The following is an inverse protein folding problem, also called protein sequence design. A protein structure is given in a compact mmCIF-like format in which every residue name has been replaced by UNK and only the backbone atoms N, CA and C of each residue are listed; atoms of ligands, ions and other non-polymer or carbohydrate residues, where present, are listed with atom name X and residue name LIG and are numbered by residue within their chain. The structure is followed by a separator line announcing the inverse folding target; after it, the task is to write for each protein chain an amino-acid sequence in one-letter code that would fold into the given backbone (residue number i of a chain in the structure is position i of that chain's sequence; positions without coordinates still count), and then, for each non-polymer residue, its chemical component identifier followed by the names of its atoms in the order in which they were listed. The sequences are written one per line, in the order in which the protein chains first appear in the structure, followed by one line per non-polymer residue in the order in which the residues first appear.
data_IF_089841680383
#
_entry.id   IF_089841680383
#
_cell.length_a   1.000
_cell.length_b   1.000
_cell.length_c   1.000
_cell.angle_alpha   90.00
_cell.angle_beta   90.00
_cell.angle_gamma   90.00
#
_symmetry.space_group_name_H-M   'P 1'
#
loop_
_entity.id
_entity.type
_entity.pdbx_description
1 polymer ?
#
# COMPACT_ATOMS: atom_id res chain seq x y z
N UNK A 1 26.69 -32.36 13.61
CA UNK A 1 25.48 -31.37 12.92
C UNK A 1 25.94 -31.45 11.52
N UNK A 2 25.83 -31.77 10.38
CA UNK A 2 25.80 -30.99 8.96
C UNK A 2 25.08 -29.75 8.71
N UNK A 3 25.53 -28.52 8.97
CA UNK A 3 24.83 -27.64 8.12
C UNK A 3 24.42 -27.69 6.57
N UNK A 4 23.20 -28.08 6.17
CA UNK A 4 22.84 -27.92 4.98
C UNK A 4 23.69 -26.95 4.34
N UNK A 5 23.91 -26.70 2.90
CA UNK A 5 24.72 -26.16 2.57
C UNK A 5 23.72 -24.58 2.10
N UNK A 6 24.76 -23.64 2.52
CA UNK A 6 23.45 -22.01 2.65
C UNK A 6 22.95 -22.01 0.81
N UNK A 7 21.77 -22.28 1.03
CA UNK A 7 21.32 -21.94 -0.11
C UNK A 7 21.79 -20.63 -0.93
N UNK A 8 22.06 -20.61 -2.15
CA UNK A 8 22.10 -19.44 -2.79
C UNK A 8 20.94 -18.59 -3.07
N UNK A 9 21.05 -17.32 -2.62
CA UNK A 9 19.70 -16.31 -2.47
C UNK A 9 19.94 -15.39 -3.94
N UNK A 10 18.56 -15.19 -4.64
CA UNK A 10 18.67 -14.23 -5.90
C UNK A 10 17.91 -13.33 -5.69
N UNK A 11 17.89 -11.94 -6.87
CA UNK A 11 17.10 -11.10 -7.11
C UNK A 11 16.63 -11.48 -8.73
N UNK A 12 15.36 -12.30 -8.87
CA UNK A 12 14.47 -12.84 -9.84
C UNK A 12 12.94 -11.36 -10.20
N UNK A 13 12.71 -10.76 -9.53
CA UNK A 13 11.81 -9.49 -9.80
C UNK A 13 12.02 -8.71 -9.08
N UNK A 14 11.30 -7.23 -9.38
CA UNK A 14 11.42 -5.95 -8.55
C UNK A 14 10.05 -5.29 -9.00
N UNK A 15 9.96 -4.26 -8.31
CA UNK A 15 8.88 -3.60 -8.40
C UNK A 15 8.71 -2.80 -7.88
N UNK A 16 8.32 -1.48 -8.48
CA UNK A 16 8.50 0.04 -7.81
C UNK A 16 7.14 0.62 -8.19
N UNK A 17 7.07 1.34 -6.98
CA UNK A 17 5.85 2.71 -6.89
C UNK A 17 6.34 4.53 -6.10
N UNK A 18 6.83 4.92 -7.20
CA UNK A 18 8.03 6.00 -6.28
C UNK A 18 7.48 7.44 -7.01
N UNK A 19 8.00 8.20 -6.61
CA UNK A 19 7.76 9.82 -7.09
C UNK A 19 8.50 9.60 -8.51
N UNK A 20 9.17 9.22 -8.87
CA UNK A 20 10.14 8.73 -10.56
C UNK A 20 9.15 8.31 -11.23
N UNK A 21 8.06 7.35 -10.93
CA UNK A 21 6.55 6.83 -11.50
C UNK A 21 7.08 4.89 -11.09
N UNK A 22 5.95 4.54 -11.91
CA UNK A 22 5.59 3.48 -11.14
C UNK A 22 6.24 2.38 -12.39
N UNK A 23 7.22 2.37 -12.69
CA UNK A 23 8.05 1.33 -13.28
C UNK A 23 9.77 1.39 -13.46
N UNK A 24 10.29 0.25 -13.51
CA UNK A 24 11.41 0.34 -13.18
C UNK A 24 12.13 1.01 -14.17
N UNK A 25 11.65 1.15 -15.43
CA UNK A 25 11.95 1.86 -16.55
C UNK A 25 12.10 3.72 -16.30
N UNK A 26 11.13 4.15 -15.85
CA UNK A 26 10.99 5.85 -15.35
C UNK A 26 11.21 5.74 -14.29
N UNK A 27 11.86 4.91 -13.15
CA UNK A 27 12.86 4.97 -12.18
C UNK A 27 14.16 5.11 -12.86
N UNK A 28 14.54 4.43 -13.17
CA UNK A 28 16.13 4.01 -14.03
C UNK A 28 16.30 4.84 -14.73
N UNK A 29 15.85 5.75 -15.32
CA UNK A 29 15.77 6.55 -16.50
C UNK A 29 15.87 7.97 -15.88
N UNK A 30 15.11 8.34 -14.71
CA UNK A 30 14.73 9.13 -14.03
C UNK A 30 16.43 9.49 -13.04
N UNK A 31 16.40 8.41 -12.75
CA UNK A 31 18.43 8.83 -12.05
C UNK A 31 19.36 8.67 -12.44
N UNK A 32 19.18 7.93 -14.16
CA UNK A 32 20.55 8.50 -15.16
C UNK A 32 20.87 9.87 -15.78
N UNK A 33 19.18 10.26 -15.22
CA UNK A 33 19.49 11.83 -15.96
C UNK A 33 19.23 13.21 -15.12
N UNK A 34 19.50 12.43 -13.25
CA UNK A 34 19.40 13.26 -12.43
C UNK A 34 18.10 13.92 -12.20
N UNK A 35 16.92 13.51 -12.57
CA UNK A 35 15.62 14.47 -12.29
C UNK A 35 15.09 14.09 -11.02
N UNK A 36 15.06 15.30 -10.45
CA UNK A 36 14.48 15.78 -9.36
C UNK A 36 12.77 15.11 -8.68
N UNK A 37 12.35 14.38 -8.21
CA UNK A 37 10.67 14.26 -7.85
C UNK A 37 10.17 14.95 -7.21
N UNK A 38 10.97 16.11 -6.26
CA UNK A 38 10.58 17.15 -4.98
C UNK A 38 9.73 18.31 -6.24
N UNK A 39 8.85 18.22 -5.79
CA UNK A 39 7.72 19.40 -6.22
C UNK A 39 7.19 20.36 -5.12
N UNK A 40 6.05 21.18 -5.58
CA UNK A 40 4.86 21.53 -4.52
C UNK A 40 4.05 20.48 -4.36
N UNK A 41 3.73 20.52 -3.19
CA UNK A 41 2.88 19.29 -2.54
C UNK A 41 1.21 19.93 -3.16
N UNK A 42 1.03 18.34 -3.66
CA UNK A 42 -0.96 18.82 -4.36
C UNK A 42 -1.43 17.48 -3.90
N UNK A 43 -1.12 16.94 -3.20
CA UNK A 43 -1.79 15.75 -2.67
C UNK A 43 -2.98 16.00 -1.20
N UNK A 44 -2.91 17.11 -0.64
CA UNK A 44 -3.97 17.81 -0.31
C UNK A 44 -3.38 19.52 0.19
N UNK A 45 -4.23 20.36 0.39
CA UNK A 45 -4.27 21.62 1.16
C UNK A 45 -2.93 21.89 2.37
N UNK A 46 -2.14 22.77 1.98
CA UNK A 46 -0.44 23.03 2.50
C UNK A 46 -0.83 24.34 3.04
N UNK A 47 -1.72 24.98 2.78
CA UNK A 47 -1.22 26.35 3.16
C UNK A 47 -1.38 27.15 4.48
N UNK A 48 -1.77 25.89 5.64
CA UNK A 48 -1.05 26.24 6.91
C UNK A 48 -0.08 25.53 7.12
N UNK A 49 0.50 24.87 6.37
CA UNK A 49 1.86 24.08 7.22
C UNK A 49 2.97 24.69 6.82
N UNK A 50 4.50 24.45 7.85
CA UNK A 50 5.12 25.26 7.19
C UNK A 50 5.88 24.63 6.03
N UNK A 51 5.98 23.44 5.75
CA UNK A 51 6.38 22.48 4.23
C UNK A 51 5.60 22.42 3.09
N UNK A 52 6.22 23.09 1.81
CA UNK A 52 5.14 23.15 0.52
C UNK A 52 5.86 22.38 -0.46
N UNK A 53 6.30 21.21 0.12
CA UNK A 53 7.64 20.21 -1.25
C UNK A 53 7.66 19.15 -0.68
N UNK A 54 7.40 18.36 -1.03
CA UNK A 54 6.79 16.69 -1.19
C UNK A 54 8.13 16.53 -2.69
N UNK A 55 8.31 15.10 -2.62
CA UNK A 55 8.52 13.78 -3.51
C UNK A 55 7.05 13.24 -3.49
N UNK A 56 5.92 13.60 -4.16
CA UNK A 56 5.17 12.57 -4.12
C UNK A 56 4.77 11.52 -5.68
N UNK A 57 4.43 10.65 -5.08
CA UNK A 57 3.70 9.56 -6.18
C UNK A 57 2.44 9.63 -6.85
N UNK A 58 2.48 11.09 -7.86
CA UNK A 58 1.37 11.53 -8.30
C UNK A 58 0.75 10.68 -9.42
N UNK A 59 1.78 9.93 -10.08
CA UNK A 59 1.09 9.14 -10.54
C UNK A 59 0.49 8.23 -10.68
N UNK A 60 0.46 7.74 -8.90
CA UNK A 60 -0.40 7.07 -8.69
C UNK A 60 -1.62 6.84 -7.78
N UNK A 61 -2.89 6.86 -8.47
CA UNK A 61 -4.06 7.52 -8.17
C UNK A 61 -4.56 6.25 -7.76
N UNK A 62 -4.26 5.10 -7.42
CA UNK A 62 -4.90 4.04 -6.74
C UNK A 62 -5.58 3.41 -7.72
N UNK A 63 -5.83 3.50 -8.81
CA UNK A 63 -6.56 2.58 -10.36
C UNK A 63 -6.12 1.86 -10.48
N UNK A 64 -7.00 0.70 -10.88
CA UNK A 64 -6.55 -0.31 -10.64
C UNK A 64 -5.75 -1.01 -11.85
N UNK A 65 -5.38 -0.31 -12.63
CA UNK A 65 -3.97 -0.44 -13.70
C UNK A 65 -3.33 0.17 -13.53
N UNK A 66 -2.65 0.83 -12.28
CA UNK A 66 -1.76 0.75 -11.62
C UNK A 66 -0.45 0.03 -11.03
N UNK A 67 -1.66 -1.50 -10.60
CA UNK A 67 -1.40 -2.66 -9.72
C UNK A 67 -0.44 -3.51 -11.07
N UNK A 68 0.03 -2.76 -12.61
CA UNK A 68 0.43 -3.76 -13.50
C UNK A 68 -0.27 -4.45 -14.34
N UNK A 69 -0.07 -5.73 -14.65
CA UNK A 69 -0.24 -7.01 -15.18
C UNK A 69 -1.34 -8.07 -14.85
N UNK A 70 -2.41 -7.92 -14.32
CA UNK A 70 -3.24 -8.88 -13.87
C UNK A 70 -3.83 -10.11 -14.42
N UNK A 71 -4.37 -10.85 -14.33
CA UNK A 71 -5.46 -11.32 -14.77
C UNK A 71 -7.13 -11.19 -14.06
N UNK A 72 -7.95 -11.45 -14.44
CA UNK A 72 -9.36 -11.28 -13.97
C UNK A 72 -10.04 -11.18 -12.89
N UNK A 73 -9.61 -12.41 -12.36
CA UNK A 73 -9.56 -12.79 -10.50
C UNK A 73 -8.85 -11.86 -9.92
N UNK A 74 -7.22 -12.06 -10.09
CA UNK A 74 -6.75 -10.18 -9.27
C UNK A 74 -7.55 -9.24 -9.09
N UNK A 75 -7.97 -9.33 -10.47
CA UNK A 75 -7.68 -7.45 -10.49
C UNK A 75 -8.96 -7.41 -10.29
N UNK A 76 -10.45 -8.08 -9.85
CA UNK A 76 -11.78 -8.26 -9.51
C UNK A 76 -11.42 -8.04 -7.55
N UNK A 77 -10.48 -8.80 -6.93
CA UNK A 77 -10.13 -8.90 -5.80
C UNK A 77 -9.89 -7.98 -5.52
N UNK A 78 -8.36 -7.41 -5.83
CA UNK A 78 -7.64 -5.95 -5.51
C UNK A 78 -8.61 -4.80 -5.68
N UNK A 79 -9.57 -4.52 -6.71
CA UNK A 79 -10.41 -3.70 -6.85
C UNK A 79 -11.68 -3.73 -5.44
N UNK A 80 -12.32 -4.74 -5.41
CA UNK A 80 -12.47 -4.80 -3.86
C UNK A 80 -11.76 -4.79 -2.73
N UNK A 81 -10.89 -5.05 -2.80
CA UNK A 81 -9.96 -4.93 -1.49
C UNK A 81 -9.44 -2.89 -0.88
N UNK A 82 -9.40 -2.47 -1.95
CA UNK A 82 -9.25 -0.41 -2.22
C UNK A 82 -9.80 -0.36 -1.02
N UNK A 83 -10.85 -0.91 -0.54
CA UNK A 83 -11.99 -0.16 -0.04
C UNK A 83 -11.51 -0.29 1.88
N UNK A 84 -10.50 -1.14 1.81
CA UNK A 84 -10.05 -1.19 3.17
C UNK A 84 -8.62 -1.28 3.73
N UNK A 85 -8.06 -0.70 2.65
CA UNK A 85 -6.62 -0.12 2.00
C UNK A 85 -6.02 1.31 2.18
N UNK A 86 -5.31 1.74 2.79
CA UNK A 86 -4.73 3.03 3.24
C UNK A 86 -4.04 3.11 1.58
N UNK A 87 -3.50 4.47 1.30
CA UNK A 87 -2.82 4.50 0.14
C UNK A 87 -1.35 3.88 0.47
N UNK A 88 -0.56 3.58 1.16
CA UNK A 88 0.57 2.96 1.47
C UNK A 88 0.47 1.44 0.97
N UNK A 89 -0.72 0.73 1.72
CA UNK A 89 -0.84 -0.58 1.53
C UNK A 89 -1.28 -0.88 0.16
N UNK A 90 -2.13 -0.04 -0.78
CA UNK A 90 -2.18 0.27 -2.32
C UNK A 90 -0.77 0.37 -2.70
N UNK A 91 -0.24 1.24 -2.62
CA UNK A 91 1.38 1.19 -3.48
C UNK A 91 1.86 -0.02 -3.14
N UNK A 92 1.81 -0.77 -2.02
CA UNK A 92 2.64 -1.82 -1.53
C UNK A 92 2.36 -2.86 -2.67
N UNK A 93 0.97 -2.98 -2.33
CA UNK A 93 0.29 -4.13 -3.41
C UNK A 93 0.82 -3.90 -4.90
N UNK A 94 0.37 -2.90 -5.20
CA UNK A 94 0.77 -2.48 -6.58
C UNK A 94 2.67 -2.74 -6.81
N UNK A 95 3.34 -2.73 -6.23
CA UNK A 95 4.54 -2.59 -6.32
C UNK A 95 4.92 -4.11 -6.21
N UNK A 96 4.38 -5.18 -5.10
CA UNK A 96 4.75 -6.31 -5.12
C UNK A 96 3.90 -7.21 -6.25
N UNK A 97 2.56 -6.59 -7.23
CA UNK A 97 2.36 -7.64 -7.79
C UNK A 97 3.45 -7.16 -9.55
N UNK A 98 3.52 -5.95 -9.73
CA UNK A 98 4.51 -5.81 -10.67
C UNK A 98 5.70 -6.59 -10.28
N UNK A 99 6.06 -6.80 -8.99
CA UNK A 99 7.54 -7.58 -8.60
C UNK A 99 7.40 -9.10 -9.24
N UNK A 100 6.49 -9.63 -8.32
CA UNK A 100 5.52 -10.86 -9.15
C UNK A 100 5.57 -10.76 -10.99
N UNK A 101 5.29 -10.37 -11.15
CA UNK A 101 5.10 -9.92 -12.93
C UNK A 101 6.54 -10.16 -13.79
N UNK A 102 7.12 -9.34 -13.16
CA UNK A 102 8.60 -8.94 -13.31
C UNK A 102 9.70 -10.97 -13.14
N UNK A 103 9.10 -11.11 -11.76
CA UNK A 103 10.06 -12.87 -11.80
C UNK A 103 9.31 -13.55 -12.58
N UNK A 104 7.99 -13.69 -12.95
CA UNK A 104 7.31 -14.86 -13.45
C UNK A 104 7.08 -15.98 -12.61
N UNK A 105 6.73 -15.14 -11.67
CA UNK A 105 7.06 -16.59 -10.21
C UNK A 105 5.01 -16.22 -9.78
N UNK A 106 4.43 -17.44 -9.68
CA UNK A 106 3.50 -17.63 -8.95
C UNK A 106 2.93 -18.86 -8.45
N UNK A 107 1.89 -19.05 -7.43
CA UNK A 107 1.26 -19.62 -6.66
C UNK A 107 0.33 -20.66 -7.77
N UNK A 108 -0.10 -20.26 -8.87
CA UNK A 108 -1.45 -20.71 -9.68
C UNK A 108 -1.21 -20.05 -10.83
N UNK A 109 -0.30 -20.60 -12.04
CA UNK A 109 -0.45 -20.36 -13.12
C UNK A 109 -0.77 -21.73 -13.59
N UNK A 110 -1.51 -21.60 -14.97
CA UNK A 110 -1.63 -22.56 -15.43
C UNK A 110 -0.73 -22.80 -17.01
N UNK A 111 -0.32 -21.40 -16.90
CA UNK A 111 1.10 -21.29 -18.35
C UNK A 111 2.56 -21.82 -17.33
N UNK A 112 3.00 -21.68 -16.32
CA UNK A 112 4.54 -21.49 -16.10
C UNK A 112 4.26 -22.45 -15.24
N UNK A 113 5.57 -23.27 -14.48
CA UNK A 113 5.83 -23.87 -13.18
C UNK A 113 5.43 -23.02 -11.91
N UNK A 114 4.60 -23.56 -11.18
CA UNK A 114 3.76 -22.91 -10.04
C UNK A 114 5.00 -23.53 -8.92
N UNK A 115 5.18 -22.08 -8.45
CA UNK A 115 5.34 -22.33 -6.68
C UNK A 115 4.17 -22.67 -5.77
N UNK A 116 4.69 -23.74 -4.97
CA UNK A 116 4.06 -24.36 -3.99
C UNK A 116 4.09 -23.11 -2.78
N UNK A 117 2.03 -22.60 -2.64
CA UNK A 117 2.39 -21.43 -2.12
C UNK A 117 2.61 -21.44 -0.25
N UNK A 118 3.07 -22.98 -0.13
CA UNK A 118 3.49 -22.61 1.72
C UNK A 118 5.08 -22.56 1.47
N UNK A 119 5.49 -22.40 0.14
CA UNK A 119 7.19 -22.21 0.04
C UNK A 119 7.41 -20.64 -0.54
N UNK A 120 6.25 -20.27 -0.92
CA UNK A 120 6.33 -18.81 -1.00
C UNK A 120 5.71 -17.75 0.26
N UNK A 121 6.41 -16.90 0.60
CA UNK A 121 5.60 -16.13 1.96
C UNK A 121 5.95 -14.35 1.03
N UNK A 122 5.74 -13.79 2.26
CA UNK A 122 5.58 -12.01 2.60
C UNK A 122 6.31 -11.46 3.76
N UNK A 123 7.56 -11.01 3.39
CA UNK A 123 8.01 -10.72 4.24
C UNK A 123 7.96 -8.64 4.27
N UNK A 124 7.52 -8.07 4.99
CA UNK A 124 7.38 -6.49 4.22
C UNK A 124 7.46 -5.41 5.29
N UNK A 125 8.05 -4.68 5.71
CA UNK A 125 8.34 -3.56 6.49
C UNK A 125 7.56 -2.31 6.31
N UNK A 126 6.82 -1.96 7.41
CA UNK A 126 5.87 -0.69 6.94
C UNK A 126 6.29 -0.15 8.29
N UNK A 127 6.51 1.35 8.65
CA UNK A 127 6.45 2.42 9.71
C UNK A 127 5.30 2.71 9.57
N UNK A 128 5.01 4.15 9.25
CA UNK A 128 4.13 5.02 9.42
C UNK A 128 2.69 4.59 8.66
N UNK A 129 2.07 4.46 8.85
CA UNK A 129 0.38 4.04 7.87
C UNK A 129 -0.76 5.62 7.91
N UNK A 130 -0.50 6.16 6.85
CA UNK A 130 -1.17 7.54 7.76
C UNK A 130 -2.63 7.17 7.13
N UNK A 131 -3.49 7.44 8.23
CA UNK A 131 -4.81 7.35 8.77
C UNK A 131 -4.91 9.41 8.36
N UNK A 132 -6.14 9.48 7.22
CA UNK A 132 -6.66 11.00 6.91
C UNK A 132 -7.87 11.14 7.69
N UNK A 133 -7.88 12.63 8.03
CA UNK A 133 -8.71 13.17 8.95
C UNK A 133 -10.22 12.93 8.40
N UNK A 134 -10.35 12.63 7.12
CA UNK A 134 -11.37 12.42 6.80
C UNK A 134 -12.22 11.16 7.54
N UNK A 135 -11.42 10.41 7.89
CA UNK A 135 -11.77 9.13 8.59
C UNK A 135 -12.90 9.36 9.89
N UNK A 136 -12.63 10.52 10.40
CA UNK A 136 -12.46 11.15 11.86
C UNK A 136 -13.43 11.66 12.08
N UNK A 137 -13.73 12.53 10.53
CA UNK A 137 -14.88 14.26 10.40
C UNK A 137 -15.72 13.59 11.47
N UNK A 138 -16.94 12.77 10.73
CA UNK A 138 -18.14 12.55 11.32
C UNK A 138 -18.09 12.26 13.21
N UNK A 139 -17.47 11.57 13.68
CA UNK A 139 -16.64 11.68 14.86
C UNK A 139 -16.62 12.77 15.74
N UNK A 140 -15.13 13.56 15.05
CA UNK A 140 -15.42 14.65 15.66
C UNK A 140 -16.59 15.30 16.00
N UNK A 141 -17.16 15.55 14.38
CA UNK A 141 -18.40 16.54 14.93
C UNK A 141 -19.59 16.07 15.71
N UNK A 142 -19.62 14.97 16.12
CA UNK A 142 -20.56 14.39 16.91
C UNK A 142 -20.26 14.86 18.06
N UNK A 143 -19.30 15.04 18.93
CA UNK A 143 -18.32 15.87 20.02
C UNK A 143 -18.22 16.95 19.70
N UNK A 144 -18.51 17.70 18.90
CA UNK A 144 -18.94 19.48 19.05
C UNK A 144 -19.85 20.25 20.19
N UNK A 145 -19.09 20.71 20.61
CA UNK A 145 -20.54 21.74 22.13
C UNK A 145 -21.20 22.98 21.20
N UNK A 146 -21.41 23.68 21.59
CA UNK A 146 -22.41 24.62 21.21
C UNK A 146 -21.69 25.85 21.00
N UNK A 147 -20.77 25.90 22.04
CA UNK A 147 -19.63 26.74 21.66
C UNK A 147 -18.75 26.51 20.96
N UNK A 148 -18.78 25.75 19.86
CA UNK A 148 -17.90 24.89 18.84
C UNK A 148 -16.70 24.53 19.19
N UNK A 149 -16.37 23.99 20.60
CA UNK A 149 -15.41 23.07 21.12
C UNK A 149 -15.62 22.08 20.71
N UNK A 150 -14.50 21.27 21.13
CA UNK A 150 -14.41 19.79 21.40
C UNK A 150 -14.84 19.01 22.85
N UNK A 151 -15.82 18.22 22.85
CA UNK A 151 -15.91 17.69 24.35
C UNK A 151 -15.83 16.46 24.54
N UNK A 152 -14.35 16.56 25.41
CA UNK A 152 -13.88 15.17 25.23
C UNK A 152 -14.83 13.77 25.77
N UNK A 153 -15.29 13.81 26.83
CA UNK A 153 -16.21 13.18 27.30
C UNK A 153 -17.58 12.27 26.48
N UNK A 154 -17.44 13.10 25.25
CA UNK A 154 -18.39 12.88 24.45
C UNK A 154 -18.02 11.74 23.67
N UNK A 155 -16.75 11.87 23.18
CA UNK A 155 -16.04 10.90 22.52
C UNK A 155 -16.21 9.22 22.45
N UNK A 156 -15.73 8.70 23.41
CA UNK A 156 -16.18 7.43 23.89
C UNK A 156 -17.84 6.56 23.21
N UNK A 157 -18.72 7.99 23.55
CA UNK A 157 -20.23 7.78 23.81
C UNK A 157 -20.82 7.90 22.74
N UNK A 158 -20.35 9.08 21.83
CA UNK A 158 -21.06 9.64 20.75
C UNK A 158 -19.94 9.33 18.92
N UNK A 159 -19.01 10.05 19.38
CA UNK A 159 -17.32 9.97 18.16
C UNK A 159 -17.17 8.82 17.87
N UNK A 160 -16.98 7.31 18.88
CA UNK A 160 -16.32 6.44 18.62
C UNK A 160 -17.06 5.66 17.75
N UNK A 161 -18.46 5.47 18.22
CA UNK A 161 -19.77 5.00 17.26
C UNK A 161 -19.78 5.43 15.62
N UNK A 162 -19.12 6.31 15.43
CA UNK A 162 -19.14 6.74 13.82
C UNK A 162 -18.26 6.09 12.94
N UNK A 163 -16.95 5.92 13.60
CA UNK A 163 -15.92 5.39 13.04
C UNK A 163 -16.44 4.02 12.13
N UNK A 164 -16.21 4.13 10.82
CA UNK A 164 -16.22 2.87 10.11
C UNK A 164 -15.40 1.54 10.67
N UNK A 165 -16.12 0.81 11.21
CA UNK A 165 -15.69 -0.49 11.42
C UNK A 165 -14.52 -1.38 11.62
N UNK A 166 -14.55 -1.37 10.11
CA UNK A 166 -12.88 -1.76 9.33
C UNK A 166 -11.93 -0.30 9.57
N UNK A 167 -12.31 0.90 9.85
CA UNK A 167 -11.04 1.81 9.74
C UNK A 167 -9.48 1.78 10.06
N UNK A 168 -9.38 0.73 11.50
CA UNK A 168 -8.11 0.04 11.95
C UNK A 168 -7.78 -0.68 10.94
N UNK A 169 -8.45 -1.84 10.40
CA UNK A 169 -7.77 -2.84 9.39
C UNK A 169 -7.03 -2.00 7.87
N UNK A 170 -7.28 -1.10 7.33
CA UNK A 170 -6.68 0.03 6.51
C UNK A 170 -5.29 0.33 7.24
N UNK A 171 -4.83 0.48 8.62
CA UNK A 171 -3.93 1.28 8.92
C UNK A 171 -2.90 0.54 9.53
N UNK A 172 -3.10 -0.72 9.99
CA UNK A 172 -2.30 -1.69 10.57
C UNK A 172 -0.75 -1.97 9.54
N UNK A 173 0.36 -1.67 10.25
CA UNK A 173 1.84 -1.86 9.48
C UNK A 173 2.10 -3.01 8.90
N UNK A 174 1.32 -4.24 9.36
CA UNK A 174 0.97 -5.38 8.87
C UNK A 174 -0.09 -6.12 7.44
N UNK A 175 -0.46 -5.00 7.64
CA UNK A 175 -1.78 -5.37 6.56
C UNK A 175 -1.18 -5.11 5.00
N UNK A 176 -0.35 -4.39 4.75
CA UNK A 176 0.64 -4.66 3.36
C UNK A 176 0.88 -5.96 3.11
N UNK A 177 1.60 -6.38 3.41
CA UNK A 177 1.83 -7.91 3.41
C UNK A 177 0.87 -8.75 3.54
N UNK A 178 0.13 -8.68 4.49
CA UNK A 178 -1.43 -9.26 4.53
C UNK A 178 -2.38 -9.45 3.15
N UNK A 179 -2.46 -8.45 2.88
CA UNK A 179 -3.16 -8.27 1.60
C UNK A 179 -2.14 -8.74 0.02
N UNK A 180 -1.04 -8.59 0.21
CA UNK A 180 0.22 -9.25 -0.58
C UNK A 180 -0.04 -10.87 -0.67
N UNK A 181 -0.09 -11.18 0.47
CA UNK A 181 -0.18 -12.54 0.81
C UNK A 181 -1.54 -13.03 0.09
N UNK A 182 -2.60 -12.81 0.80
CA UNK A 182 -4.25 -12.48 0.31
C UNK A 182 -4.09 -12.75 -1.20
N UNK A 183 -4.13 -11.60 -2.16
CA UNK A 183 -4.26 -11.81 -3.53
C UNK A 183 -2.86 -12.73 -4.45
N UNK A 184 -2.27 -13.05 -4.00
CA UNK A 184 -1.22 -14.12 -4.33
C UNK A 184 -0.74 -15.69 -3.68
N UNK A 185 -1.86 -16.02 -2.93
CA UNK A 185 -1.99 -17.52 -2.05
C UNK A 185 -0.32 -18.17 -1.56
N UNK A 186 0.18 -16.82 -0.78
CA UNK A 186 1.39 -16.69 -0.17
C UNK A 186 1.37 -17.71 0.99
N UNK A 187 2.25 -18.47 1.31
CA UNK A 187 1.37 -19.25 2.52
C UNK A 187 2.73 -19.27 3.30
N UNK A 188 3.78 -19.41 3.20
CA UNK A 188 5.35 -19.45 3.74
C UNK A 188 5.09 -17.86 4.25
N UNK A 189 6.32 -17.94 4.93
CA UNK A 189 6.77 -16.85 6.18
C UNK A 189 6.91 -15.71 5.24
#
# INVERSE_FOLDING_TARGET
MSVAPDRRVVITGMGVVCPLGLTLESLWSGLLEGRSAVGPLESFPCGGLPLRHAAEAREFTGDIDNFGPLDGERKKAIRKGLKVMCRESQMAVAAAQRALHHSGLFTADAQNDSVQPERFGCVFGSDYMLTLPEDFTASVAKCRGTNGQFEFDRWATDGMPQLTPLWLLKYLPNMPASHIAIYNDLRGP
#
